data_IF_277432980031
#
_entry.id   IF_277432980031
#
_cell.length_a   1.000
_cell.length_b   1.000
_cell.length_c   1.000
_cell.angle_alpha   90.00
_cell.angle_beta   90.00
_cell.angle_gamma   90.00
#
_symmetry.space_group_name_H-M   'P 1'
#
loop_
_entity.id
_entity.type
_entity.pdbx_description
1 polymer ?
#
# COMPACT_ATOMS: atom_id res chain seq x y z
N UNK A 1 -2.88 -5.79 -17.05
CA UNK A 1 -3.19 -4.92 -15.98
C UNK A 1 -4.40 -4.91 -14.96
N UNK A 2 -4.27 -4.92 -13.93
CA UNK A 2 -4.67 -5.61 -12.95
C UNK A 2 -5.02 -4.98 -11.75
N UNK A 3 -4.59 -3.56 -11.96
CA UNK A 3 -4.53 -2.63 -10.23
C UNK A 3 -5.81 -2.61 -9.89
N UNK A 4 -7.05 -2.16 -10.61
CA UNK A 4 -8.61 -1.39 -10.20
C UNK A 4 -9.33 -2.90 -9.56
N UNK A 5 -8.60 -3.91 -8.94
CA UNK A 5 -9.81 -4.92 -8.86
C UNK A 5 -10.49 -5.47 -7.48
N UNK A 6 -9.38 -4.68 -6.06
CA UNK A 6 -9.28 -4.01 -4.93
C UNK A 6 -9.44 -2.79 -4.61
N UNK A 7 -9.35 -1.87 -5.69
CA UNK A 7 -9.73 -0.49 -4.72
C UNK A 7 -11.34 -0.21 -4.85
N UNK A 8 -12.08 -0.97 -5.32
CA UNK A 8 -13.47 -0.97 -4.76
C UNK A 8 -14.28 -2.53 -3.77
N UNK A 9 -12.62 -3.27 -3.91
CA UNK A 9 -13.26 -4.43 -2.58
C UNK A 9 -12.31 -4.78 -1.89
N UNK A 10 -12.36 -3.48 -0.43
CA UNK A 10 -11.63 -3.92 0.86
C UNK A 10 -11.41 -5.41 1.18
N UNK A 11 -13.08 -5.87 1.66
CA UNK A 11 -12.56 -7.22 1.85
C UNK A 11 -11.67 -8.49 1.02
N UNK A 12 -11.65 -8.05 -0.20
CA UNK A 12 -11.15 -8.92 -0.97
C UNK A 12 -9.33 -8.91 -1.36
N UNK A 13 -9.56 -7.35 -0.75
CA UNK A 13 -7.95 -6.80 -0.71
C UNK A 13 -7.20 -7.37 0.60
N UNK A 14 -8.30 -7.92 1.75
CA UNK A 14 -8.19 -8.48 3.02
C UNK A 14 -7.37 -9.95 3.22
N UNK A 15 -8.71 -10.32 2.48
CA UNK A 15 -8.50 -11.88 2.00
C UNK A 15 -7.15 -12.28 1.08
N UNK A 16 -6.62 -11.47 0.61
CA UNK A 16 -5.38 -11.53 -0.61
C UNK A 16 -4.49 -10.75 0.59
N UNK A 17 -4.29 -10.19 1.25
CA UNK A 17 -2.97 -10.11 2.17
C UNK A 17 -2.66 -10.76 2.77
N UNK A 18 -4.28 -11.67 3.30
CA UNK A 18 -3.81 -12.77 4.36
C UNK A 18 -3.44 -14.09 4.24
N UNK A 19 -4.04 -14.24 2.53
CA UNK A 19 -3.05 -15.85 1.83
C UNK A 19 -2.08 -15.58 1.52
N UNK A 20 -1.47 -13.81 1.39
CA UNK A 20 -0.16 -13.66 1.14
C UNK A 20 1.00 -13.60 2.18
N UNK A 21 0.31 -12.98 3.34
CA UNK A 21 1.38 -13.85 4.72
C UNK A 21 1.00 -15.02 5.22
N UNK A 22 0.21 -16.48 4.49
CA UNK A 22 0.01 -17.64 4.86
C UNK A 22 1.54 -18.26 3.83
N UNK A 23 1.70 -17.63 3.07
CA UNK A 23 2.59 -18.21 1.47
C UNK A 23 3.69 -17.75 1.45
N UNK A 24 4.71 -18.37 1.11
CA UNK A 24 5.69 -17.67 0.44
C UNK A 24 6.87 -17.34 1.22
N UNK A 25 8.18 -16.90 0.51
CA UNK A 25 9.15 -16.62 1.52
C UNK A 25 9.23 -15.85 2.40
N UNK A 26 7.93 -14.89 2.34
CA UNK A 26 8.21 -13.61 3.09
C UNK A 26 6.60 -14.10 3.99
N UNK A 27 6.48 -15.40 4.60
CA UNK A 27 5.59 -16.06 5.24
C UNK A 27 5.79 -15.43 6.82
N UNK A 28 4.49 -14.87 7.21
CA UNK A 28 4.71 -14.44 8.51
C UNK A 28 5.79 -13.27 9.05
N UNK A 29 6.26 -12.72 7.57
CA UNK A 29 7.03 -11.67 7.54
C UNK A 29 6.66 -10.26 6.89
N UNK A 30 5.61 -10.30 6.45
CA UNK A 30 4.43 -8.92 5.72
C UNK A 30 3.99 -8.00 6.19
N UNK A 31 4.44 -8.23 7.41
CA UNK A 31 3.59 -6.57 8.16
C UNK A 31 4.99 -6.01 8.65
N UNK A 32 5.64 -5.15 8.59
CA UNK A 32 6.25 -4.36 9.03
C UNK A 32 5.67 -3.84 10.47
N UNK A 33 4.66 -3.23 10.67
CA UNK A 33 4.15 -2.67 11.49
C UNK A 33 2.45 -3.14 11.71
N UNK A 34 2.02 -3.70 12.91
CA UNK A 34 0.67 -4.55 12.88
C UNK A 34 1.16 -6.10 12.94
N UNK A 35 -0.27 -6.29 12.93
CA UNK A 35 -0.49 -8.07 12.72
C UNK A 35 -1.74 -8.65 12.25
N UNK A 36 -2.04 -9.92 12.16
CA UNK A 36 -3.49 -10.18 11.46
C UNK A 36 -4.58 -9.83 12.41
N UNK A 37 -4.39 -9.61 13.54
CA UNK A 37 -5.56 -8.78 14.53
C UNK A 37 -6.32 -7.58 14.46
N UNK A 38 -4.76 -6.69 13.51
CA UNK A 38 -5.58 -5.55 12.86
C UNK A 38 -6.61 -5.68 11.91
N UNK A 39 -6.38 -6.77 10.80
CA UNK A 39 -7.15 -6.89 9.74
C UNK A 39 -8.55 -7.30 10.58
N UNK A 40 -9.14 -7.79 11.55
CA UNK A 40 -10.04 -8.35 11.99
C UNK A 40 -10.85 -6.98 12.32
N UNK A 41 -10.29 -5.86 13.15
CA UNK A 41 -10.55 -4.69 13.70
C UNK A 41 -11.15 -4.27 12.01
N UNK A 42 -10.41 -4.18 10.97
CA UNK A 42 -10.50 -3.48 9.77
C UNK A 42 -11.76 -3.42 9.38
N UNK A 43 -11.89 -5.44 9.38
CA UNK A 43 -13.23 -5.91 8.95
C UNK A 43 -14.35 -5.36 9.62
N UNK A 44 -14.05 -5.18 11.01
CA UNK A 44 -15.62 -4.73 11.55
C UNK A 44 -15.43 -3.37 11.12
N UNK A 45 -14.95 -2.19 10.93
CA UNK A 45 -14.81 -0.60 10.83
C UNK A 45 -15.44 -0.90 9.30
N UNK A 46 -15.12 -1.97 8.13
CA UNK A 46 -15.58 -1.27 6.77
C UNK A 46 -17.02 -1.56 7.00
N UNK A 47 -18.10 -2.61 7.61
CA UNK A 47 -19.58 -2.84 7.78
C UNK A 47 -20.04 -1.54 8.40
N UNK A 48 -19.44 -0.09 8.72
CA UNK A 48 -19.77 0.60 9.25
C UNK A 48 -19.16 2.22 8.89
N UNK A 49 -18.17 1.78 7.65
CA UNK A 49 -17.54 3.79 7.42
C UNK A 49 -17.43 3.25 5.75
N UNK A 50 -16.96 4.14 4.93
CA UNK A 50 -16.83 4.36 3.75
C UNK A 50 -15.00 4.26 4.02
N UNK A 51 -14.62 3.83 3.65
CA UNK A 51 -13.07 3.55 3.36
C UNK A 51 -12.90 4.17 2.23
N UNK A 52 -11.50 4.99 2.38
CA UNK A 52 -10.79 5.31 1.61
C UNK A 52 -9.15 4.89 0.95
N UNK A 53 -9.49 4.51 0.00
CA UNK A 53 -7.88 4.17 -0.45
C UNK A 53 -7.07 5.30 -0.97
N UNK A 54 -5.58 4.97 -0.33
CA UNK A 54 -4.34 5.85 -0.38
C UNK A 54 -3.61 4.66 -0.75
N UNK A 55 -2.69 4.81 -2.17
CA UNK A 55 -1.93 4.57 -2.50
C UNK A 55 -0.73 4.89 -2.25
N UNK A 56 0.29 4.65 -1.68
CA UNK A 56 1.65 4.92 -1.31
C UNK A 56 2.93 3.94 -1.33
N UNK A 57 3.83 4.65 -2.04
CA UNK A 57 5.02 3.93 -1.72
C UNK A 57 6.09 4.30 -0.29
N UNK A 58 6.24 2.56 0.27
CA UNK A 58 6.50 3.09 1.65
C UNK A 58 8.11 2.45 0.70
N UNK A 59 9.39 3.75 1.27
CA UNK A 59 11.09 3.25 0.87
C UNK A 59 11.39 3.02 1.87
N UNK A 60 11.58 2.19 2.97
CA UNK A 60 12.86 1.73 4.06
C UNK A 60 14.04 1.91 3.94
N UNK A 61 14.84 2.52 4.15
CA UNK A 61 16.24 3.03 4.35
C UNK A 61 17.02 4.18 3.43
N UNK A 62 15.93 4.82 3.18
CA UNK A 62 16.24 6.27 2.70
C UNK A 62 15.12 7.33 3.39
N UNK A 63 16.23 8.62 4.11
CA UNK A 63 15.08 9.33 4.70
C UNK A 63 14.99 10.59 3.36
N UNK A 64 13.98 11.50 3.56
CA UNK A 64 13.45 12.24 3.08
C UNK A 64 14.34 13.56 2.35
N UNK A 65 15.17 13.55 3.69
CA UNK A 65 16.50 14.91 3.10
C UNK A 65 17.16 14.27 2.35
N UNK A 66 17.48 12.99 2.10
CA UNK A 66 18.42 12.49 1.52
C UNK A 66 18.24 11.65 0.30
N UNK A 67 17.05 12.42 -0.76
CA UNK A 67 16.71 12.24 -2.02
C UNK A 67 17.36 12.94 -3.02
N UNK A 68 17.74 12.12 -3.62
CA UNK A 68 18.66 12.57 -4.92
C UNK A 68 17.69 13.11 -6.00
N UNK A 69 18.49 13.59 -6.68
CA UNK A 69 17.80 14.34 -8.09
C UNK A 69 17.12 13.15 -9.21
N UNK A 70 17.63 12.22 -8.95
CA UNK A 70 17.00 10.99 -10.08
C UNK A 70 16.42 10.40 -9.03
N UNK A 71 16.21 10.05 -8.26
CA UNK A 71 15.00 9.65 -7.24
C UNK A 71 13.58 10.31 -7.30
N UNK A 72 13.80 12.04 -7.29
CA UNK A 72 12.49 12.72 -7.60
C UNK A 72 12.71 13.00 -9.09
N UNK A 73 13.03 13.19 -9.94
CA UNK A 73 12.50 12.58 -10.98
C UNK A 73 11.93 11.21 -11.64
N UNK A 74 12.62 10.13 -11.14
CA UNK A 74 11.36 8.71 -11.07
C UNK A 74 10.45 8.88 -10.51
N UNK A 75 10.44 9.33 -9.14
CA UNK A 75 8.82 9.46 -8.38
C UNK A 75 8.05 10.66 -9.32
N UNK A 76 8.53 11.41 -9.90
CA UNK A 76 7.99 12.55 -10.67
C UNK A 76 7.67 11.95 -12.19
N UNK A 77 8.47 10.93 -12.77
CA UNK A 77 8.03 9.82 -13.87
C UNK A 77 6.79 8.88 -13.77
N UNK A 78 6.15 8.16 -12.56
CA UNK A 78 5.50 7.37 -12.30
C UNK A 78 4.47 8.20 -11.62
N UNK A 79 4.52 8.93 -11.22
CA UNK A 79 3.43 9.73 -10.29
C UNK A 79 1.85 9.68 -11.21
N UNK A 80 2.45 10.41 -12.52
CA UNK A 80 1.28 10.58 -13.87
C UNK A 80 0.84 9.39 -14.00
N UNK A 81 1.75 8.36 -14.08
CA UNK A 81 0.99 7.21 -14.36
C UNK A 81 0.13 6.53 -12.94
N UNK A 82 0.56 6.66 -12.09
CA UNK A 82 0.08 6.26 -11.02
C UNK A 82 -1.68 6.76 -10.99
N UNK A 83 -1.50 7.79 -11.31
CA UNK A 83 -2.85 8.87 -11.02
C UNK A 83 -3.64 8.74 -12.14
N UNK A 84 -2.89 8.31 -13.11
CA UNK A 84 -3.86 7.90 -14.22
C UNK A 84 -4.43 6.61 -14.12
N UNK A 85 -3.80 5.91 -13.38
CA UNK A 85 -4.02 4.14 -13.55
C UNK A 85 -4.94 3.71 -12.43
N UNK A 86 -4.64 4.75 -11.34
CA UNK A 86 -5.48 4.56 -10.02
C UNK A 86 -6.06 5.56 -9.19
N UNK A 87 -6.22 6.68 -10.43
CA UNK A 87 -6.90 8.02 -9.60
C UNK A 87 -7.00 8.59 -8.44
N UNK A 88 -5.93 8.25 -7.44
CA UNK A 88 -5.38 8.69 -6.18
C UNK A 88 -4.11 9.26 -6.36
N UNK A 89 -3.79 10.08 -5.87
CA UNK A 89 -2.22 10.56 -5.59
C UNK A 89 -1.33 9.61 -5.30
N UNK A 90 -0.25 9.54 -5.44
CA UNK A 90 0.75 8.87 -5.06
C UNK A 90 1.04 9.56 -3.79
N UNK A 91 1.38 8.81 -2.50
CA UNK A 91 2.62 9.50 -1.11
C UNK A 91 3.44 8.68 -1.12
N UNK A 92 4.72 8.96 -0.67
CA UNK A 92 5.60 8.73 -0.50
C UNK A 92 6.29 8.87 0.78
N UNK A 93 5.96 7.69 1.33
CA UNK A 93 6.57 7.69 2.79
C UNK A 93 8.32 7.21 3.17
N UNK A 94 9.22 8.02 3.68
CA UNK A 94 10.35 7.81 3.86
C UNK A 94 10.87 7.59 5.06
N UNK A 95 11.44 6.47 5.49
CA UNK A 95 11.93 6.02 6.95
C UNK A 95 13.45 5.45 6.95
N UNK A 96 14.35 6.02 7.82
CA UNK A 96 15.23 5.79 8.20
C UNK A 96 15.54 4.34 8.70
#
# INVERSE_FOLDING_TARGET
IVSLRYKWKPEELLKHMERRNETGVLKNRRFYHGNLEDFEEIRKALKYSDVRFEFAIAQPGVENSTLTSEMNSLLGSVYSTIVEMTETKLRCYFSK
#
